data_IF_571713142216
#
_entry.id   IF_571713142216
#
_cell.length_a   1.000
_cell.length_b   1.000
_cell.length_c   1.000
_cell.angle_alpha   90.00
_cell.angle_beta   90.00
_cell.angle_gamma   90.00
#
_symmetry.space_group_name_H-M   'P 1'
#
loop_
_entity.id
_entity.type
_entity.pdbx_description
1 polymer ?
#
# COMPACT_ATOMS: atom_id res chain seq x y z
N UNK A 1 1.98 20.13 -14.17
CA UNK A 1 1.26 20.68 -15.10
C UNK A 1 -0.13 20.98 -14.49
N UNK A 2 -0.96 20.57 -13.86
CA UNK A 2 -2.30 20.88 -13.79
C UNK A 2 -2.29 22.06 -12.50
N UNK A 3 -1.82 22.59 -11.63
CA UNK A 3 -1.97 23.73 -10.55
C UNK A 3 -1.25 24.76 -11.62
N UNK A 4 -0.58 24.54 -12.22
CA UNK A 4 0.16 25.93 -13.73
C UNK A 4 -0.78 25.95 -14.11
N UNK A 5 -1.78 25.09 -14.80
CA UNK A 5 -2.43 25.27 -15.99
C UNK A 5 -3.66 25.96 -15.56
N UNK A 6 -4.02 25.88 -13.94
CA UNK A 6 -5.38 26.53 -13.49
C UNK A 6 -4.56 28.22 -13.11
N UNK A 7 -3.23 28.30 -12.48
CA UNK A 7 -2.67 29.61 -12.33
C UNK A 7 -2.88 30.40 -13.55
N UNK A 8 -2.66 30.12 -14.95
CA UNK A 8 -2.75 30.80 -15.80
C UNK A 8 -3.50 31.35 -17.00
N UNK A 9 -4.92 30.18 -16.58
CA UNK A 9 -6.15 30.48 -17.62
C UNK A 9 -7.39 30.89 -16.27
N UNK A 10 -7.30 31.15 -15.07
CA UNK A 10 -8.04 31.68 -14.20
C UNK A 10 -7.74 33.36 -13.82
N UNK A 11 -9.02 33.63 -13.04
CA UNK A 11 -8.80 34.94 -12.60
C UNK A 11 -8.05 34.74 -11.50
N UNK A 12 -7.34 35.54 -10.43
CA UNK A 12 -6.36 35.09 -9.48
C UNK A 12 -7.18 34.90 -8.45
N UNK A 13 -8.86 35.36 -7.95
CA UNK A 13 -9.27 35.05 -6.84
C UNK A 13 -9.71 33.32 -7.07
N UNK A 14 -10.00 32.93 -8.39
CA UNK A 14 -10.46 31.21 -8.55
C UNK A 14 -9.10 30.33 -8.74
N UNK A 15 -7.89 31.05 -9.03
CA UNK A 15 -7.18 30.49 -8.68
C UNK A 15 -6.43 30.01 -7.88
N UNK A 16 -6.39 30.94 -6.71
CA UNK A 16 -6.34 31.30 -5.12
C UNK A 16 -7.35 29.72 -4.48
N UNK A 17 -8.65 30.11 -4.75
CA UNK A 17 -9.92 29.29 -4.31
C UNK A 17 -8.84 27.73 -4.65
N UNK A 18 -8.85 27.46 -5.80
CA UNK A 18 -8.90 26.42 -6.42
C UNK A 18 -7.58 25.31 -6.13
N UNK A 19 -6.44 26.62 -5.71
CA UNK A 19 -5.71 25.71 -4.71
C UNK A 19 -5.72 25.84 -3.55
N UNK A 20 -6.02 26.77 -2.59
CA UNK A 20 -6.49 26.38 -1.00
C UNK A 20 -7.19 24.87 -1.32
N UNK A 21 -8.49 24.64 -2.05
CA UNK A 21 -9.20 23.58 -2.00
C UNK A 21 -7.89 22.00 -2.56
N UNK A 22 -7.23 22.11 -3.46
CA UNK A 22 -6.34 20.98 -3.41
C UNK A 22 -5.38 20.81 -2.09
N UNK A 23 -4.81 21.78 -1.94
CA UNK A 23 -3.98 21.38 -0.29
C UNK A 23 -4.66 20.94 0.45
N UNK A 24 -6.18 21.38 0.77
CA UNK A 24 -7.07 20.83 1.98
C UNK A 24 -7.28 19.67 1.34
N UNK A 25 -7.75 19.33 0.18
CA UNK A 25 -8.03 17.85 -0.07
C UNK A 25 -6.56 16.77 0.17
N UNK A 26 -5.65 17.50 -0.76
CA UNK A 26 -4.42 16.69 0.11
C UNK A 26 -3.52 16.74 1.85
N UNK A 27 -4.22 17.36 2.52
CA UNK A 27 -3.61 17.26 3.90
C UNK A 27 -4.65 16.45 4.28
N UNK A 28 -6.18 16.29 3.86
CA UNK A 28 -6.90 15.45 4.36
C UNK A 28 -6.38 14.04 4.21
N UNK A 29 -6.15 13.91 3.11
CA UNK A 29 -5.72 12.31 2.62
C UNK A 29 -4.29 12.21 3.34
N UNK A 30 -3.68 13.21 3.39
CA UNK A 30 -2.47 12.38 3.75
C UNK A 30 -2.47 12.16 5.56
N UNK A 31 -3.49 13.18 6.16
CA UNK A 31 -3.84 12.82 7.87
C UNK A 31 -4.43 11.52 8.03
N UNK A 32 -5.11 11.11 6.93
CA UNK A 32 -5.88 9.88 7.05
C UNK A 32 -5.02 8.60 7.16
N UNK A 33 -3.90 9.03 6.18
CA UNK A 33 -3.11 7.42 5.65
C UNK A 33 -2.08 7.48 6.97
N UNK A 34 -1.51 8.69 7.13
CA UNK A 34 -1.08 8.77 8.88
C UNK A 34 -1.55 7.94 9.65
N UNK A 35 -2.89 8.33 10.09
CA UNK A 35 -3.80 7.92 11.11
C UNK A 35 -3.65 6.03 10.85
N UNK A 36 -4.30 5.81 9.57
CA UNK A 36 -4.46 4.32 9.13
C UNK A 36 -2.88 3.27 9.48
N UNK A 37 -2.36 4.21 8.89
CA UNK A 37 -0.81 3.24 9.04
C UNK A 37 -0.12 3.37 10.83
N UNK A 38 -0.38 4.39 11.54
CA UNK A 38 0.08 4.57 12.94
C UNK A 38 -0.84 3.14 13.43
N UNK A 39 -2.49 3.13 12.88
CA UNK A 39 -3.49 2.08 13.86
C UNK A 39 -2.93 0.59 13.07
N UNK A 40 -2.55 0.42 11.82
CA UNK A 40 -1.78 -0.40 11.57
C UNK A 40 -0.56 -1.11 12.36
N UNK A 41 -0.14 -0.23 12.79
CA UNK A 41 1.43 -0.40 13.70
C UNK A 41 1.19 -0.51 14.85
N UNK A 42 0.06 0.21 15.53
CA UNK A 42 -0.34 0.14 17.16
C UNK A 42 -1.03 -1.11 17.05
N UNK A 43 -2.22 -1.36 16.15
CA UNK A 43 -2.88 -2.43 16.84
C UNK A 43 -2.79 -3.91 16.13
N UNK A 44 -2.25 -3.90 14.57
CA UNK A 44 -1.87 -4.83 14.31
C UNK A 44 -0.42 -5.34 14.47
N UNK A 45 0.19 -4.81 14.31
CA UNK A 45 1.93 -5.44 15.07
C UNK A 45 2.33 -5.32 16.03
N UNK A 46 1.42 -4.55 17.25
CA UNK A 46 1.75 -4.29 18.40
C UNK A 46 0.51 -4.16 19.34
N UNK A 47 -0.41 -5.05 19.30
CA UNK A 47 -1.56 -5.07 20.46
C UNK A 47 -1.69 -5.19 21.58
N UNK A 48 -0.60 -5.23 22.27
CA UNK A 48 -0.04 -5.30 23.35
C UNK A 48 0.01 -4.16 24.33
N UNK A 49 0.23 -3.07 23.37
CA UNK A 49 -0.14 -1.38 23.98
C UNK A 49 -0.46 -0.26 22.75
N UNK A 50 -1.96 -0.89 22.47
CA UNK A 50 -3.21 -0.42 21.82
C UNK A 50 -3.54 0.80 22.64
N UNK A 51 -3.79 0.29 24.29
CA UNK A 51 -4.28 1.28 24.97
C UNK A 51 -3.11 2.41 25.57
N UNK A 52 -1.77 1.92 25.37
CA UNK A 52 -0.99 3.57 26.02
C UNK A 52 -0.80 4.21 24.61
N UNK A 53 -1.61 5.51 25.15
CA UNK A 53 -1.81 6.61 24.43
C UNK A 53 0.12 6.92 24.30
N UNK A 54 0.99 6.87 24.71
CA UNK A 54 2.42 7.72 24.55
C UNK A 54 2.75 6.65 23.66
N UNK A 55 2.04 5.29 23.38
CA UNK A 55 3.07 3.95 22.40
C UNK A 55 1.82 4.89 20.92
N UNK A 56 0.74 5.02 21.23
CA UNK A 56 -0.46 5.47 20.22
C UNK A 56 0.56 6.60 19.23
N UNK A 57 0.56 7.44 19.98
CA UNK A 57 1.29 9.37 19.95
C UNK A 57 2.39 8.95 18.94
N UNK A 58 3.56 8.07 20.03
CA UNK A 58 4.70 8.01 19.39
C UNK A 58 4.81 7.47 17.58
N UNK A 59 3.87 6.44 17.95
CA UNK A 59 3.39 5.63 16.30
C UNK A 59 3.37 6.67 15.28
N UNK A 60 2.36 7.67 15.75
CA UNK A 60 1.66 8.63 14.46
C UNK A 60 2.95 9.46 13.85
N UNK A 61 3.89 10.14 15.16
CA UNK A 61 4.79 10.93 15.01
C UNK A 61 5.85 10.02 14.39
N UNK A 62 6.29 8.81 14.44
CA UNK A 62 7.26 7.98 13.93
C UNK A 62 6.85 7.87 12.44
N UNK A 63 5.41 7.60 12.10
CA UNK A 63 4.83 7.19 10.79
C UNK A 63 5.68 8.62 10.04
N UNK A 64 4.87 9.73 10.67
CA UNK A 64 4.83 11.07 9.88
C UNK A 64 6.33 11.53 9.58
N UNK A 65 7.34 11.38 10.58
CA UNK A 65 9.11 11.53 10.54
C UNK A 65 9.34 10.62 9.41
N UNK A 66 8.85 9.29 9.47
CA UNK A 66 9.62 8.78 8.09
C UNK A 66 9.03 9.08 6.72
N UNK A 67 7.82 9.06 6.88
CA UNK A 67 6.96 10.20 5.60
C UNK A 67 8.27 10.91 5.16
N UNK A 68 8.22 12.26 6.13
CA UNK A 68 8.89 13.11 5.66
C UNK A 68 10.18 13.16 5.24
N UNK A 69 10.84 11.87 6.16
CA UNK A 69 12.23 11.26 5.67
C UNK A 69 12.35 10.78 4.33
N UNK A 70 11.33 10.23 3.89
CA UNK A 70 11.62 9.85 2.22
C UNK A 70 11.20 11.12 1.42
N UNK A 71 10.41 11.80 1.79
CA UNK A 71 10.34 13.06 0.60
C UNK A 71 11.13 13.75 0.82
N UNK A 72 11.82 14.10 1.77
CA UNK A 72 13.18 15.48 1.96
C UNK A 72 14.17 14.48 1.16
N UNK A 73 14.64 13.12 1.25
CA UNK A 73 16.06 12.50 0.64
C UNK A 73 15.42 11.93 -0.83
N UNK A 74 14.63 11.63 -1.04
CA UNK A 74 13.61 11.44 -2.29
C UNK A 74 13.70 12.63 -3.36
N UNK A 75 14.57 11.96 -4.51
CA UNK A 75 14.80 12.02 -6.13
C UNK A 75 13.49 11.38 -6.51
N UNK A 76 12.17 10.57 -6.18
CA UNK A 76 11.33 10.33 -6.89
C UNK A 76 10.04 10.87 -6.86
N UNK A 77 9.35 10.87 -8.31
CA UNK A 77 8.02 11.19 -8.41
C UNK A 77 6.83 10.77 -7.52
N UNK A 78 5.98 11.70 -6.66
CA UNK A 78 5.18 10.98 -5.82
C UNK A 78 4.60 9.95 -6.48
N UNK A 79 4.15 10.08 -7.55
CA UNK A 79 3.21 8.86 -8.18
C UNK A 79 3.64 8.10 -8.44
N UNK A 80 5.08 7.57 -8.58
CA UNK A 80 5.93 6.59 -8.43
C UNK A 80 5.61 5.46 -7.35
N UNK A 81 5.81 6.21 -6.42
CA UNK A 81 6.26 6.03 -4.90
C UNK A 81 4.86 5.73 -4.75
N UNK A 82 3.46 6.02 -4.64
CA UNK A 82 2.27 5.39 -4.29
C UNK A 82 2.34 4.03 -5.41
N UNK A 83 2.27 4.44 -6.63
CA UNK A 83 1.95 3.25 -7.70
C UNK A 83 2.47 2.12 -7.61
N UNK A 84 3.84 2.64 -6.97
CA UNK A 84 4.88 1.70 -6.20
C UNK A 84 4.32 0.93 -5.45
N UNK A 85 4.10 1.22 -4.15
CA UNK A 85 2.86 0.83 -2.75
C UNK A 85 1.90 0.07 -3.18
N UNK A 86 0.95 0.41 -4.01
CA UNK A 86 0.06 -0.07 -4.71
C UNK A 86 0.48 -1.49 -5.41
N UNK A 87 1.68 -1.49 -5.57
CA UNK A 87 1.61 -2.38 -6.45
C UNK A 87 1.95 -3.89 -6.07
N UNK A 88 2.80 -3.28 -5.19
CA UNK A 88 3.23 -4.23 -4.15
C UNK A 88 2.05 -4.94 -3.33
N UNK A 89 1.01 -3.59 -2.63
CA UNK A 89 -0.45 -4.02 -2.01
C UNK A 89 -1.25 -5.07 -2.55
N UNK A 90 -1.32 -5.02 -4.61
CA UNK A 90 -1.87 -5.24 -5.20
C UNK A 90 -1.41 -7.01 -5.68
N UNK A 91 -0.27 -7.11 -5.77
CA UNK A 91 0.63 -8.05 -5.59
C UNK A 91 0.37 -9.29 -4.51
N UNK A 92 0.17 -8.71 -3.49
CA UNK A 92 0.08 -9.56 -2.14
C UNK A 92 -1.22 -10.06 -2.29
N UNK A 93 -2.10 -9.39 -2.08
CA UNK A 93 -4.07 -9.21 -1.96
C UNK A 93 -4.62 -9.66 -3.12
N UNK A 94 -4.18 -9.54 -3.96
CA UNK A 94 -5.44 -9.45 -5.30
C UNK A 94 -5.26 -10.95 -5.76
N UNK A 95 -4.38 -12.17 -5.84
CA UNK A 95 -4.41 -13.27 -6.38
C UNK A 95 -5.60 -13.78 -4.92
N UNK A 96 -5.29 -13.88 -3.82
CA UNK A 96 -5.45 -14.46 -2.82
C UNK A 96 -7.23 -13.78 -2.56
N UNK A 97 -7.56 -12.90 -2.66
CA UNK A 97 -9.09 -12.71 -2.87
C UNK A 97 -9.85 -12.84 -4.27
N UNK A 98 -9.14 -12.59 -5.75
CA UNK A 98 -9.74 -13.47 -6.38
C UNK A 98 -9.84 -15.13 -6.27
N UNK A 99 -9.19 -16.16 -5.49
CA UNK A 99 -9.33 -17.68 -4.94
C UNK A 99 -10.44 -17.55 -4.06
N UNK A 100 -10.32 -16.66 -3.08
CA UNK A 100 -11.93 -16.64 -2.24
C UNK A 100 -12.98 -16.13 -3.46
N UNK A 101 -13.08 -15.24 -4.01
CA UNK A 101 -13.93 -15.04 -5.36
C UNK A 101 -14.77 -16.14 -6.16
N UNK A 102 -13.52 -17.49 -6.13
CA UNK A 102 -14.00 -18.55 -6.48
C UNK A 102 -14.54 -19.48 -5.65
N UNK A 103 -14.35 -19.43 -4.69
CA UNK A 103 -14.71 -20.27 -3.47
C UNK A 103 -13.55 -21.09 -3.13
N UNK A 104 -12.70 -20.80 -3.94
CA UNK A 104 -11.48 -21.80 -3.49
C UNK A 104 -11.13 -22.04 -1.77
N UNK A 105 -10.26 -22.44 -1.25
CA UNK A 105 -10.01 -23.16 0.00
C UNK A 105 -8.79 -23.01 0.05
N UNK A 106 -8.00 -21.67 0.76
CA UNK A 106 -6.67 -21.60 0.99
C UNK A 106 -6.18 -21.58 2.12
N UNK A 107 -5.19 -22.28 2.97
CA UNK A 107 -4.90 -22.32 4.08
C UNK A 107 -4.11 -21.32 4.83
N UNK A 108 -4.09 -20.78 5.62
CA UNK A 108 -3.57 -19.84 6.29
C UNK A 108 -1.62 -20.07 5.83
N UNK A 109 -1.36 -21.16 5.65
CA UNK A 109 0.36 -21.19 5.58
C UNK A 109 0.03 -20.95 3.63
N UNK A 110 -0.64 -21.59 3.22
CA UNK A 110 -0.62 -20.88 1.91
C UNK A 110 -0.86 -19.72 1.47
N UNK A 111 -1.98 -19.16 2.44
CA UNK A 111 -2.31 -17.87 2.06
C UNK A 111 -0.97 -16.55 2.65
N UNK A 112 -0.27 -17.08 4.15
CA UNK A 112 1.06 -16.35 4.22
C UNK A 112 1.60 -16.09 2.87
N UNK A 113 2.17 -17.61 2.94
CA UNK A 113 3.15 -17.92 1.50
C UNK A 113 2.66 -17.35 0.22
N UNK A 114 1.58 -16.92 0.08
CA UNK A 114 1.17 -16.20 -1.03
C UNK A 114 1.34 -14.62 -1.03
N UNK A 115 0.92 -14.22 0.09
CA UNK A 115 1.83 -12.61 0.34
C UNK A 115 2.50 -12.34 0.23
N UNK A 116 3.27 -13.19 0.80
CA UNK A 116 4.83 -12.43 0.92
C UNK A 116 5.68 -13.36 -0.62
N UNK A 117 5.04 -14.16 -1.03
CA UNK A 117 5.66 -14.11 -2.66
C UNK A 117 5.36 -13.35 -3.58
N UNK A 118 4.17 -13.31 -3.78
CA UNK A 118 3.60 -12.17 -4.89
C UNK A 118 4.68 -10.47 -4.38
N UNK A 119 4.31 -9.93 -3.06
CA UNK A 119 5.13 -8.96 -2.46
C UNK A 119 6.43 -9.02 -2.51
N UNK A 120 6.95 -10.05 -2.38
CA UNK A 120 8.73 -9.89 -2.62
C UNK A 120 9.10 -10.14 -4.26
N UNK A 121 8.68 -10.60 -5.23
CA UNK A 121 8.80 -10.59 -6.92
C UNK A 121 8.15 -9.49 -6.97
N UNK A 122 7.19 -8.64 -6.80
CA UNK A 122 7.06 -7.03 -7.05
C UNK A 122 7.90 -6.47 -6.66
N UNK A 123 8.84 -6.56 -5.49
CA UNK A 123 9.26 -5.08 -5.17
C UNK A 123 10.82 -5.75 -6.35
N UNK A 124 10.68 -7.39 -6.05
CA UNK A 124 12.73 -7.89 -7.03
C UNK A 124 12.43 -7.50 -8.29
N UNK A 125 10.98 -7.25 -8.94
CA UNK A 125 10.71 -6.70 -10.26
C UNK A 125 11.09 -5.09 -10.49
N UNK A 126 10.85 -4.67 -9.39
CA UNK A 126 10.81 -3.21 -9.44
C UNK A 126 12.60 -2.45 -9.50
N UNK A 127 13.71 -3.39 -8.47
CA UNK A 127 14.52 -3.41 -8.44
C UNK A 127 15.49 -3.77 -9.50
N UNK A 128 15.18 -4.94 -10.07
CA UNK A 128 15.66 -5.11 -11.41
C UNK A 128 15.41 -4.29 -12.79
N UNK A 129 14.88 -3.15 -12.24
CA UNK A 129 14.35 -2.33 -13.70
C UNK A 129 13.58 -2.58 -14.80
N UNK A 130 13.20 -3.43 -14.48
CA UNK A 130 12.03 -4.63 -15.48
C UNK A 130 10.28 -3.90 -15.94
N UNK A 131 10.70 -2.42 -14.94
CA UNK A 131 8.91 -1.74 -14.82
C UNK A 131 8.86 -1.03 -15.71
N UNK A 132 9.81 -0.82 -16.73
CA UNK A 132 9.47 0.37 -17.69
C UNK A 132 8.70 -0.24 -19.52
N UNK A 133 8.70 -1.75 -19.11
CA UNK A 133 8.11 -2.57 -19.93
C UNK A 133 7.25 -3.48 -19.49
N UNK A 134 6.80 -3.82 -18.39
CA UNK A 134 5.55 -4.63 -17.29
C UNK A 134 5.88 -4.49 -16.29
N UNK A 135 4.50 -3.53 -16.21
CA UNK A 135 4.19 -3.31 -14.53
C UNK A 135 4.29 -3.88 -14.14
N UNK A 136 5.15 -3.67 -12.36
CA UNK A 136 5.62 -5.40 -11.53
C UNK A 136 4.64 -5.92 -10.86
N UNK A 137 3.20 -5.58 -10.92
CA UNK A 137 1.77 -6.09 -10.38
C UNK A 137 1.88 -7.50 -10.79
N UNK A 138 1.73 -7.67 -12.55
CA UNK A 138 1.87 -9.10 -12.74
C UNK A 138 2.70 -10.01 -12.84
N UNK A 139 4.36 -9.92 -12.62
CA UNK A 139 5.55 -10.89 -12.29
C UNK A 139 4.75 -11.10 -10.57
N UNK A 140 4.62 -10.22 -9.97
CA UNK A 140 4.10 -10.39 -8.66
C UNK A 140 2.58 -10.91 -8.19
N UNK A 141 1.66 -11.25 -9.31
CA UNK A 141 0.56 -11.83 -9.02
C UNK A 141 0.74 -13.07 -9.57
N UNK A 142 1.36 -13.33 -10.84
CA UNK A 142 2.03 -14.85 -11.37
C UNK A 142 2.98 -15.49 -10.45
N UNK A 143 3.73 -14.71 -9.53
CA UNK A 143 4.55 -15.65 -8.57
C UNK A 143 3.28 -16.05 -7.49
N UNK A 144 2.59 -15.20 -7.03
CA UNK A 144 1.54 -15.96 -5.98
C UNK A 144 0.69 -16.74 -5.84
N UNK A 145 0.23 -17.03 -7.96
CA UNK A 145 -0.68 -17.82 -8.21
C UNK A 145 0.69 -19.31 -8.60
N UNK A 146 1.51 -19.11 -8.83
CA UNK A 146 2.80 -20.21 -9.01
C UNK A 146 2.49 -21.18 -7.44
N UNK A 147 3.27 -20.04 -6.29
CA UNK A 147 3.10 -20.67 -4.85
C UNK A 147 1.87 -21.54 -4.68
N UNK A 148 0.51 -20.58 -5.30
CA UNK A 148 -0.59 -21.47 -4.76
C UNK A 148 -0.83 -22.93 -5.48
N UNK A 149 -0.53 -23.14 -6.68
CA UNK A 149 0.06 -24.49 -6.70
C UNK A 149 0.80 -25.17 -6.31
N UNK A 150 1.67 -24.47 -6.18
CA UNK A 150 3.11 -25.67 -5.96
C UNK A 150 2.66 -25.97 -4.30
N UNK A 151 2.15 -25.58 -3.72
CA UNK A 151 2.05 -25.72 -2.22
C UNK A 151 0.16 -26.52 -2.25
N UNK A 152 0.55 -27.86 -2.30
CA UNK A 152 -0.48 -28.84 -2.16
C UNK A 152 -1.21 -28.36 -1.45
N UNK A 153 -2.78 -28.54 -1.08
CA UNK A 153 -3.74 -28.07 -0.04
C UNK A 153 -3.69 -29.34 0.91
N UNK A 154 -2.56 -29.07 2.04
CA UNK A 154 -2.66 -29.98 2.80
C UNK A 154 -3.64 -29.21 3.68
N UNK A 155 -5.25 -29.92 3.81
CA UNK A 155 -6.79 -29.31 4.49
C UNK A 155 -6.37 -29.03 5.83
N UNK A 156 -6.00 -28.01 6.35
CA UNK A 156 -5.40 -27.42 7.60
C UNK A 156 -6.76 -26.64 7.89
N UNK A 157 -8.05 -26.82 8.70
CA UNK A 157 -8.73 -26.36 9.60
C UNK A 157 -9.40 -24.47 8.82
N UNK A 158 -10.92 -24.86 8.73
CA UNK A 158 -11.83 -23.87 8.27
C UNK A 158 -10.90 -22.47 9.19
N UNK A 159 -10.48 -21.71 7.89
CA UNK A 159 -10.61 -19.91 8.34
C UNK A 159 -11.89 -19.52 8.54
N UNK A 160 -13.23 -19.59 8.94
CA UNK A 160 -14.31 -19.39 9.13
C UNK A 160 -14.02 -17.65 9.33
N UNK A 161 -14.25 -16.52 8.20
CA UNK A 161 -14.14 -15.11 8.68
C UNK A 161 -15.75 -15.06 9.76
N UNK A 162 -15.57 -13.97 10.59
CA UNK A 162 -16.75 -14.10 11.44
C UNK A 162 -17.36 -12.88 10.46
#
# INVERSE_FOLDING_TARGET
ALPVLAVQNMPGILAGMFLAGLFAAAISTADSQVLSSSAALTNDLFPKYKNSRLFVKGGTVLVALLALGIVLYGNTNVFKLNTFGWSVMAAGFAPLVFLYSLDKKVSQIQALSMMITGAAASIAWEIAGLSGDIYNVLPGMAAAFLTYGILKTRTGKKVSIP
#
